data_IF_102545828565
#
_entry.id   IF_102545828565
#
_cell.length_a   1.000
_cell.length_b   1.000
_cell.length_c   1.000
_cell.angle_alpha   90.00
_cell.angle_beta   90.00
_cell.angle_gamma   90.00
#
_symmetry.space_group_name_H-M   'P 1'
#
loop_
_entity.id
_entity.type
_entity.pdbx_description
1 polymer ?
#
# COMPACT_ATOMS: atom_id res chain seq x y z
N UNK A 1 11.18 -15.10 20.42
CA UNK A 1 10.35 -14.54 19.36
C UNK A 1 11.01 -12.95 18.55
N UNK A 2 11.45 -12.67 17.74
CA UNK A 2 11.95 -11.23 17.48
C UNK A 2 10.64 -11.06 17.35
N UNK A 3 10.14 -9.35 17.34
CA UNK A 3 9.29 -8.48 17.28
C UNK A 3 9.36 -9.10 15.48
N UNK A 4 8.60 -9.22 14.66
CA UNK A 4 8.48 -9.52 13.14
C UNK A 4 8.09 -8.16 12.37
N UNK A 5 8.30 -6.99 13.26
CA UNK A 5 7.21 -6.39 12.97
C UNK A 5 8.34 -4.96 12.31
N UNK A 6 8.79 -4.57 11.14
CA UNK A 6 9.33 -3.33 10.82
C UNK A 6 9.05 -1.91 11.44
N UNK A 7 10.08 -1.20 11.83
CA UNK A 7 9.40 0.14 12.13
C UNK A 7 8.93 0.93 10.76
N UNK A 8 8.97 0.30 9.74
CA UNK A 8 8.87 0.75 8.39
C UNK A 8 7.76 0.15 7.30
N UNK A 9 7.10 1.51 6.88
CA UNK A 9 6.22 0.85 5.92
C UNK A 9 6.54 1.24 4.71
N UNK A 10 6.44 0.51 3.43
CA UNK A 10 7.10 0.31 2.06
C UNK A 10 5.85 0.75 1.02
N UNK A 11 6.24 1.70 -0.24
CA UNK A 11 5.47 1.97 -0.92
C UNK A 11 6.20 1.35 -2.03
N UNK A 12 5.83 0.35 -2.76
CA UNK A 12 6.51 -0.45 -3.99
C UNK A 12 6.09 0.62 -5.46
N UNK A 13 6.72 0.32 -6.50
CA UNK A 13 5.87 1.24 -7.19
C UNK A 13 6.91 1.23 -9.06
N UNK A 14 6.88 1.80 -10.04
CA UNK A 14 7.84 1.31 -10.73
C UNK A 14 8.72 2.36 -10.91
N UNK A 15 9.93 2.62 -11.68
CA UNK A 15 10.77 3.56 -11.72
C UNK A 15 10.84 5.00 -12.27
N UNK A 16 10.00 5.13 -13.28
CA UNK A 16 8.84 6.59 -13.24
C UNK A 16 8.33 7.00 -12.76
N UNK A 17 7.50 5.89 -11.79
CA UNK A 17 6.87 6.54 -10.45
C UNK A 17 7.70 6.93 -9.54
N UNK A 18 8.72 6.55 -9.05
CA UNK A 18 9.67 6.31 -7.96
C UNK A 18 10.24 7.99 -8.27
N UNK A 19 10.74 8.43 -9.06
CA UNK A 19 10.95 9.58 -9.63
C UNK A 19 9.63 11.22 -9.41
N UNK A 20 8.49 10.49 -9.93
CA UNK A 20 7.53 11.48 -9.76
C UNK A 20 7.30 11.24 -8.42
N UNK A 21 7.57 10.51 -7.52
CA UNK A 21 7.26 10.83 -5.65
C UNK A 21 8.53 11.42 -5.56
N UNK A 22 9.56 11.44 -5.71
CA UNK A 22 10.72 12.18 -5.27
C UNK A 22 10.43 13.21 -5.52
N UNK A 23 9.92 14.02 -6.73
CA UNK A 23 9.53 15.30 -7.53
C UNK A 23 8.65 15.85 -6.77
N UNK A 24 7.63 15.20 -6.39
CA UNK A 24 6.15 15.85 -6.31
C UNK A 24 5.00 15.20 -5.32
N UNK A 25 6.14 14.46 -4.61
CA UNK A 25 5.51 13.88 -3.21
C UNK A 25 5.08 12.67 -3.99
N UNK A 26 4.17 12.09 -2.43
CA UNK A 26 3.45 10.57 -3.09
C UNK A 26 1.75 11.58 -3.55
N UNK A 27 1.64 10.78 -4.88
CA UNK A 27 0.09 10.98 -5.36
C UNK A 27 -0.78 10.19 -5.61
N UNK A 28 -2.30 10.40 -4.65
CA UNK A 28 -3.25 9.59 -5.06
C UNK A 28 -3.07 8.68 -6.50
N UNK A 29 -3.18 7.54 -6.00
CA UNK A 29 -3.48 6.46 -7.63
C UNK A 29 -5.27 5.93 -7.51
N UNK A 30 -5.86 5.60 -8.35
CA UNK A 30 -7.76 4.97 -8.24
C UNK A 30 -6.55 3.60 -7.89
N UNK A 31 -7.33 2.78 -6.67
CA UNK A 31 -7.22 1.62 -6.52
C UNK A 31 -9.02 0.76 -6.54
N UNK A 32 -8.82 0.32 -7.51
CA UNK A 32 -9.93 -0.37 -8.10
C UNK A 32 -10.47 -1.72 -6.46
N UNK A 33 -11.57 -1.36 -6.19
CA UNK A 33 -11.97 -2.36 -5.10
C UNK A 33 -13.01 -2.86 -5.13
N UNK A 34 -13.69 -4.21 -5.07
CA UNK A 34 -14.69 -4.89 -4.93
C UNK A 34 -15.35 -4.96 -3.79
N UNK A 35 -16.87 -4.36 -3.79
CA UNK A 35 -17.64 -3.91 -2.51
C UNK A 35 -18.50 -5.32 -2.76
N UNK A 36 -18.57 -6.38 -1.56
CA UNK A 36 -20.09 -7.03 -1.71
C UNK A 36 -20.59 -6.42 -0.15
N UNK A 37 -22.12 -6.25 -0.94
CA UNK A 37 -22.97 -6.10 -0.11
C UNK A 37 -23.85 -6.87 0.34
N UNK A 38 -24.00 -6.70 1.56
CA UNK A 38 -24.37 -7.98 2.32
C UNK A 38 -26.04 -8.57 1.47
N UNK A 39 -25.40 -9.87 0.69
CA UNK A 39 -26.42 -10.34 -0.25
C UNK A 39 -27.03 -9.61 -1.08
N UNK A 40 -26.55 -8.72 -2.11
CA UNK A 40 -26.50 -8.26 -3.09
C UNK A 40 -25.12 -7.97 -4.15
N UNK A 41 -25.89 -7.36 -5.86
CA UNK A 41 -24.49 -7.14 -6.06
C UNK A 41 -23.28 -6.34 -5.59
N UNK A 42 -22.60 -7.12 -6.13
CA UNK A 42 -21.21 -6.53 -6.22
C UNK A 42 -20.78 -5.15 -6.93
N UNK A 43 -20.59 -4.23 -6.23
CA UNK A 43 -20.08 -3.12 -6.66
C UNK A 43 -18.47 -2.89 -7.00
N UNK A 44 -17.78 -2.50 -8.41
CA UNK A 44 -16.78 -1.95 -8.41
C UNK A 44 -16.48 -0.23 -8.23
N UNK A 45 -15.55 0.05 -7.00
CA UNK A 45 -15.22 1.21 -6.97
C UNK A 45 -13.66 1.59 -7.17
N UNK A 46 -13.60 2.69 -7.69
CA UNK A 46 -12.19 3.46 -8.02
C UNK A 46 -12.05 4.14 -6.39
N UNK A 47 -11.04 4.44 -5.61
CA UNK A 47 -11.06 4.82 -4.44
C UNK A 47 -9.67 5.48 -4.83
N UNK A 48 -9.35 7.50 -4.52
CA UNK A 48 -8.24 7.34 -4.81
C UNK A 48 -7.39 7.63 -3.34
N UNK A 49 -6.36 6.27 -3.47
CA UNK A 49 -5.45 6.57 -1.93
C UNK A 49 -3.83 6.10 -2.45
N UNK A 50 -3.26 6.38 -1.57
CA UNK A 50 -1.69 5.79 -1.81
C UNK A 50 -1.26 4.76 -0.82
N UNK A 51 -1.00 3.47 -1.10
CA UNK A 51 -1.03 1.98 -0.19
C UNK A 51 0.13 1.74 -0.04
N UNK A 52 0.67 1.57 1.13
CA UNK A 52 1.98 1.04 1.80
C UNK A 52 1.86 -0.44 2.45
N UNK A 53 2.74 -1.36 2.43
CA UNK A 53 2.63 -2.58 2.89
C UNK A 53 3.40 -2.40 4.13
N UNK A 54 3.04 -3.03 4.68
CA UNK A 54 3.68 -3.88 6.27
C UNK A 54 4.71 -4.86 6.42
N UNK A 55 5.20 -4.92 5.62
CA UNK A 55 5.78 -6.59 5.36
C UNK A 55 6.99 -6.43 5.33
N UNK A 56 7.75 -7.48 5.93
CA UNK A 56 9.24 -7.51 6.23
C UNK A 56 9.85 -7.41 4.69
N UNK A 57 11.10 -7.13 4.57
CA UNK A 57 11.78 -7.43 3.63
C UNK A 57 12.06 -8.92 3.08
N UNK A 58 12.28 -9.43 3.63
CA UNK A 58 12.60 -11.00 3.99
C UNK A 58 11.45 -12.27 2.88
N UNK A 59 10.13 -11.01 2.93
CA UNK A 59 8.61 -11.15 2.24
C UNK A 59 8.33 -10.75 1.30
N UNK A 60 9.15 -9.77 0.58
CA UNK A 60 8.79 -8.81 -0.31
C UNK A 60 8.82 -9.38 -1.66
N UNK A 61 9.76 -10.40 -1.85
CA UNK A 61 9.63 -11.15 -3.06
C UNK A 61 8.80 -11.40 -4.09
N UNK A 62 6.94 -11.82 -3.41
CA UNK A 62 5.97 -12.21 -3.54
C UNK A 62 5.06 -11.13 -4.36
N UNK A 63 5.58 -9.79 -3.43
CA UNK A 63 5.09 -8.56 -3.53
C UNK A 63 5.85 -7.70 -4.53
N UNK A 64 6.50 -7.67 -4.96
CA UNK A 64 7.46 -7.06 -5.94
C UNK A 64 6.95 -7.32 -7.42
N UNK A 65 6.23 -8.29 -7.53
CA UNK A 65 6.07 -8.67 -9.19
C UNK A 65 5.06 -8.01 -9.35
N UNK A 66 3.99 -7.93 -8.76
CA UNK A 66 2.38 -6.91 -8.76
C UNK A 66 2.72 -5.35 -9.17
N UNK A 67 3.88 -5.18 -8.05
CA UNK A 67 3.68 -3.05 -7.81
C UNK A 67 5.02 -2.69 -8.49
N UNK A 68 6.20 -3.53 -8.98
CA UNK A 68 7.06 -2.70 -9.29
C UNK A 68 8.44 -3.16 -8.27
N UNK A 69 9.72 -3.37 -9.27
CA UNK A 69 10.84 -3.39 -8.40
C UNK A 69 11.37 -2.25 -7.51
N UNK A 70 11.10 -1.55 -7.76
CA UNK A 70 11.42 -0.05 -6.55
C UNK A 70 10.71 0.03 -5.53
N UNK A 71 11.32 0.89 -4.16
CA UNK A 71 10.63 0.63 -3.16
C UNK A 71 10.89 2.15 -2.26
N UNK A 72 9.97 2.79 -1.66
CA UNK A 72 10.59 4.01 -0.49
C UNK A 72 9.98 3.33 0.66
N UNK A 73 10.33 3.10 1.36
CA UNK A 73 10.53 3.04 2.83
C UNK A 73 10.62 4.34 4.07
N UNK A 74 9.20 4.32 4.46
CA UNK A 74 8.75 5.60 5.80
C UNK A 74 8.90 5.01 6.71
N UNK A 75 8.92 5.85 7.94
CA UNK A 75 8.70 4.80 9.39
C UNK A 75 7.63 5.14 9.49
N UNK A 76 7.21 4.51 10.48
CA UNK A 76 6.15 3.85 11.07
C UNK A 76 5.64 5.44 11.96
N UNK A 77 5.80 6.03 12.65
CA UNK A 77 5.81 7.29 13.14
C UNK A 77 5.77 8.30 12.08
N UNK A 78 6.25 8.50 11.06
CA UNK A 78 5.78 9.42 9.36
C UNK A 78 4.69 8.83 8.99
N UNK A 79 3.97 7.94 9.36
CA UNK A 79 2.45 7.05 9.07
C UNK A 79 1.75 7.26 9.41
N UNK A 80 2.13 7.51 10.90
CA UNK A 80 1.03 7.90 12.41
C UNK A 80 1.00 9.37 11.76
N UNK A 81 1.55 10.34 11.53
CA UNK A 81 1.74 11.76 11.66
C UNK A 81 1.17 12.03 10.57
N UNK A 82 1.11 11.20 9.20
CA UNK A 82 0.21 11.57 7.93
C UNK A 82 -1.22 10.90 8.22
N UNK A 83 -1.37 10.18 8.95
CA UNK A 83 -3.01 9.60 8.99
C UNK A 83 -3.00 8.94 8.33
N UNK A 84 -2.18 7.67 8.18
CA UNK A 84 -2.65 6.51 7.11
C UNK A 84 -2.50 5.50 8.35
N UNK A 85 -3.77 4.65 7.24
CA UNK A 85 -4.56 4.01 8.33
C UNK A 85 -4.76 2.82 7.39
N UNK A 86 -5.29 1.48 8.15
CA UNK A 86 -5.00 0.08 7.94
C UNK A 86 -6.54 0.13 7.33
N UNK A 87 -6.64 -0.89 5.78
CA UNK A 87 -7.41 -0.93 5.37
C UNK A 87 -7.82 -2.76 5.97
N UNK A 88 -8.78 -3.01 5.91
CA UNK A 88 -9.52 -4.13 6.58
C UNK A 88 -10.48 -4.82 5.60
N UNK A 89 -9.87 -5.84 4.88
CA UNK A 89 -10.49 -7.00 3.71
C UNK A 89 -11.53 -7.92 4.78
N UNK A 90 -12.88 -8.01 4.85
CA UNK A 90 -13.56 -8.96 5.35
C UNK A 90 -13.91 -9.84 4.34
N UNK A 91 -13.76 -11.37 4.96
CA UNK A 91 -13.53 -12.23 4.50
C UNK A 91 -15.63 -12.68 3.80
N UNK A 92 -15.77 -12.85 2.79
CA UNK A 92 -17.17 -13.53 2.35
C UNK A 92 -17.79 -14.54 3.43
#
# INVERSE_FOLDING_TARGET
MGNISTNTVFHFTSWSNLFGILKNNFLPKYSTETVHLFGATSVEIAIPMVSFCDIPLSQIKEHVQDYGSYGIGMTKSWAFKNGLNPVIYLKK
#
